data_IF_988846765489
#
_entry.id   IF_988846765489
#
_cell.length_a   1.000
_cell.length_b   1.000
_cell.length_c   1.000
_cell.angle_alpha   90.00
_cell.angle_beta   90.00
_cell.angle_gamma   90.00
#
_symmetry.space_group_name_H-M   'P 1'
#
loop_
_entity.id
_entity.type
_entity.pdbx_description
1 polymer ?
#
# COMPACT_ATOMS: atom_id res chain seq x y z
N UNK A 1 -1.36 9.75 -0.02
CA UNK A 1 -1.01 7.89 -0.34
C UNK A 1 -1.73 7.24 -0.63
N UNK A 2 -1.36 6.09 -0.77
CA UNK A 2 -2.11 4.85 -1.31
C UNK A 2 -1.88 3.73 -0.46
N UNK A 3 -3.42 3.15 -0.19
CA UNK A 3 -3.66 2.12 0.70
C UNK A 3 -3.43 0.80 -0.20
N UNK A 4 -2.89 -0.34 -0.77
CA UNK A 4 -3.19 -1.69 -1.10
C UNK A 4 -3.78 -2.51 -0.01
N UNK A 5 -4.66 -2.85 -0.05
CA UNK A 5 -5.76 -3.81 0.34
C UNK A 5 -5.67 -5.04 -0.40
N UNK A 6 -6.32 -6.39 0.17
CA UNK A 6 -6.52 -7.72 -0.24
C UNK A 6 -5.51 -8.27 -1.32
N UNK A 7 -4.83 -9.39 -0.87
CA UNK A 7 -4.23 -9.85 -2.16
C UNK A 7 -3.15 -10.62 -0.75
N UNK A 8 -2.40 -11.85 -0.89
CA UNK A 8 -1.54 -12.44 -0.35
C UNK A 8 0.18 -11.73 -0.24
N UNK A 9 0.58 -11.69 1.37
CA UNK A 9 1.32 -11.02 1.77
C UNK A 9 2.56 -10.74 0.81
N UNK A 10 2.85 -11.78 -0.09
CA UNK A 10 4.37 -11.59 -1.45
C UNK A 10 3.62 -10.79 -2.73
N UNK A 11 2.45 -11.24 -2.84
CA UNK A 11 2.01 -10.49 -4.36
C UNK A 11 1.69 -9.08 -3.97
N UNK A 12 1.12 -8.46 -2.90
CA UNK A 12 0.80 -7.12 -2.27
C UNK A 12 2.86 -6.50 -2.28
N UNK A 13 3.35 -7.36 -1.73
CA UNK A 13 4.64 -6.63 -1.31
C UNK A 13 5.75 -6.28 -2.43
N UNK A 14 5.25 -7.05 -4.12
CA UNK A 14 5.79 -7.30 -4.72
C UNK A 14 4.85 -6.05 -6.13
N UNK A 15 3.21 -6.24 -5.91
CA UNK A 15 2.81 -4.74 -6.67
C UNK A 15 3.35 -3.22 -5.63
N UNK A 16 2.84 -3.29 -4.70
CA UNK A 16 3.44 -1.98 -4.10
C UNK A 16 4.94 -1.43 -4.71
N UNK A 17 5.86 -2.58 -4.63
CA UNK A 17 7.09 -1.86 -5.37
C UNK A 17 7.04 -1.57 -7.03
N UNK A 18 6.32 -2.55 -7.21
CA UNK A 18 6.06 -1.87 -8.90
C UNK A 18 5.07 -0.55 -8.89
N UNK A 19 4.60 -0.24 -8.47
CA UNK A 19 3.48 1.00 -7.98
C UNK A 19 4.96 2.04 -7.67
N UNK A 20 5.25 1.77 -6.97
CA UNK A 20 6.14 2.90 -6.01
C UNK A 20 7.45 3.17 -7.07
N UNK A 21 7.92 2.23 -7.80
CA UNK A 21 8.62 2.37 -8.66
C UNK A 21 8.50 3.18 -10.20
N UNK A 22 6.61 2.94 -10.45
CA UNK A 22 6.23 3.24 -11.59
C UNK A 22 6.08 4.49 -11.36
N UNK A 23 5.36 4.78 -10.41
CA UNK A 23 4.61 5.78 -10.26
C UNK A 23 5.40 7.50 -9.10
N UNK A 24 6.29 6.42 -8.25
CA UNK A 24 6.74 7.81 -7.44
C UNK A 24 5.90 7.85 -6.16
N UNK A 25 4.86 6.82 -5.85
CA UNK A 25 3.54 7.08 -5.09
C UNK A 25 4.05 6.40 -3.73
N UNK A 26 3.85 6.94 -2.74
CA UNK A 26 3.83 6.58 -1.33
C UNK A 26 2.86 5.28 -1.29
N UNK A 27 2.83 3.86 -1.48
CA UNK A 27 2.05 3.24 -1.40
C UNK A 27 2.51 2.25 0.24
N UNK A 28 0.88 2.09 0.80
CA UNK A 28 0.96 1.26 2.40
C UNK A 28 -0.03 0.18 2.02
N UNK A 29 0.70 -1.21 2.31
CA UNK A 29 0.02 -2.15 2.69
C UNK A 29 -0.81 -2.76 4.07
N UNK A 30 -2.06 -1.91 4.80
CA UNK A 30 -2.31 -1.74 5.92
C UNK A 30 -2.48 -2.90 6.84
N UNK A 31 -2.16 -2.99 7.96
CA UNK A 31 -2.68 -4.40 8.90
C UNK A 31 -3.91 -4.18 9.11
N UNK A 32 -4.53 -5.29 9.56
CA UNK A 32 -6.14 -5.85 10.31
C UNK A 32 -5.96 -4.90 11.43
N UNK A 33 -6.69 -4.38 11.71
CA UNK A 33 -6.73 -3.46 12.66
C UNK A 33 -6.19 -2.18 12.83
N UNK A 34 -5.26 -1.63 11.72
CA UNK A 34 -4.36 -0.45 11.70
C UNK A 34 -5.53 0.74 11.32
N UNK A 35 -5.10 2.02 11.80
CA UNK A 35 -6.05 3.21 11.39
C UNK A 35 -5.00 4.33 11.04
N UNK A 36 -5.53 5.30 9.95
CA UNK A 36 -4.76 6.11 8.97
C UNK A 36 -5.40 7.57 9.55
N UNK A 37 -5.24 8.46 9.91
CA UNK A 37 -5.71 9.48 9.54
C UNK A 37 -5.50 10.40 8.33
N UNK A 38 -6.19 10.71 7.54
CA UNK A 38 -6.17 11.44 6.07
C UNK A 38 -6.07 12.92 6.66
N UNK A 39 -5.35 13.64 6.01
CA UNK A 39 -5.13 14.93 6.16
C UNK A 39 -6.03 15.20 4.68
N UNK A 40 -6.64 16.54 4.37
CA UNK A 40 -7.69 16.59 3.64
C UNK A 40 -7.15 18.30 3.27
#
# INVERSE_FOLDING_TARGET
KTFLVHGEPEAARALKEKIETRFGWEVVIPQFGQTFELDV
#
